data_IF_433959541973
#
_entry.id   IF_433959541973
#
_cell.length_a   1.000
_cell.length_b   1.000
_cell.length_c   1.000
_cell.angle_alpha   90.00
_cell.angle_beta   90.00
_cell.angle_gamma   90.00
#
_symmetry.space_group_name_H-M   'P 1'
#
loop_
_entity.id
_entity.type
_entity.pdbx_description
1 polymer ?
#
# COMPACT_ATOMS: atom_id res chain seq x y z
N UNK A 1 26.93 -13.83 23.20
CA UNK A 1 26.05 -13.87 22.14
C UNK A 1 27.10 -12.91 21.03
N UNK A 2 27.75 -13.80 19.78
CA UNK A 2 28.52 -13.09 19.00
C UNK A 2 28.25 -11.91 18.13
N UNK A 3 28.78 -10.79 17.72
CA UNK A 3 28.78 -10.05 16.82
C UNK A 3 27.69 -9.95 15.58
N UNK A 4 27.92 -12.04 15.18
CA UNK A 4 26.93 -11.91 13.70
C UNK A 4 25.55 -12.39 14.27
N UNK A 5 24.91 -12.76 15.45
CA UNK A 5 23.96 -13.11 15.43
C UNK A 5 23.11 -11.44 15.87
N UNK A 6 23.94 -10.46 16.63
CA UNK A 6 23.27 -9.49 16.97
C UNK A 6 22.87 -8.57 15.09
N UNK A 7 23.60 -8.99 14.35
CA UNK A 7 23.76 -8.43 13.07
C UNK A 7 22.29 -9.05 12.38
N UNK A 8 22.53 -10.72 12.68
CA UNK A 8 21.88 -11.19 11.35
C UNK A 8 20.00 -10.55 12.21
N UNK A 9 19.64 -10.73 13.80
CA UNK A 9 18.34 -10.28 14.68
C UNK A 9 18.31 -8.84 13.58
N UNK A 10 19.01 -7.62 13.83
CA UNK A 10 19.12 -6.59 13.24
C UNK A 10 18.37 -6.56 12.23
N UNK A 11 19.26 -7.42 11.38
CA UNK A 11 18.70 -7.44 9.29
C UNK A 11 17.05 -7.95 9.41
N UNK A 12 16.48 -8.92 10.37
CA UNK A 12 15.67 -9.44 10.62
C UNK A 12 14.23 -8.72 11.07
N UNK A 13 14.93 -7.63 11.89
CA UNK A 13 14.20 -6.52 12.47
C UNK A 13 13.77 -5.69 11.22
N UNK A 14 14.61 -5.60 10.58
CA UNK A 14 14.33 -4.22 9.27
C UNK A 14 13.78 -4.78 8.40
N UNK A 15 13.98 -6.04 7.82
CA UNK A 15 13.00 -6.67 6.76
C UNK A 15 11.69 -6.79 7.15
N UNK A 16 11.44 -7.30 8.55
CA UNK A 16 10.40 -7.41 9.42
C UNK A 16 9.48 -5.84 8.99
N UNK A 17 10.22 -5.22 9.86
CA UNK A 17 9.59 -3.18 9.65
C UNK A 17 9.29 -2.92 8.38
N UNK A 18 10.81 -3.33 7.39
CA UNK A 18 9.68 -3.31 5.94
C UNK A 18 8.43 -3.63 5.27
N UNK A 19 7.95 -4.89 5.40
CA UNK A 19 7.10 -5.64 5.25
C UNK A 19 5.75 -4.99 5.88
N UNK A 20 6.05 -4.69 7.10
CA UNK A 20 4.84 -4.19 8.07
C UNK A 20 4.90 -2.87 7.28
N UNK A 21 5.57 -1.88 6.77
CA UNK A 21 5.28 -0.98 6.32
C UNK A 21 4.38 -1.39 4.37
N UNK A 22 4.03 -2.43 3.96
CA UNK A 22 3.55 -2.42 2.86
C UNK A 22 2.16 -2.92 2.54
N UNK A 23 1.47 -2.02 2.95
CA UNK A 23 -0.36 -1.37 3.03
C UNK A 23 -0.34 -2.49 1.48
N UNK A 24 -1.03 -3.95 1.96
CA UNK A 24 -1.45 -4.34 1.07
C UNK A 24 -2.99 -3.25 0.10
N UNK A 25 -3.02 -3.45 -1.33
CA UNK A 25 -3.86 -2.53 -1.74
C UNK A 25 -5.06 -3.12 -1.46
N UNK A 26 -5.75 -2.38 -0.99
CA UNK A 26 -7.29 -2.85 -0.59
C UNK A 26 -8.43 -2.14 -1.66
N UNK A 27 -9.20 -2.72 -2.49
CA UNK A 27 -10.25 -2.40 -3.22
C UNK A 27 -11.32 -1.44 -2.38
N UNK A 28 -11.55 -0.53 -3.03
CA UNK A 28 -12.35 0.56 -2.85
C UNK A 28 -13.40 0.38 -3.84
N UNK A 29 -14.55 -0.18 -3.29
CA UNK A 29 -15.47 -0.18 -4.43
C UNK A 29 -16.40 1.08 -4.85
N UNK A 30 -16.56 2.06 -3.93
CA UNK A 30 -16.99 3.60 -4.80
C UNK A 30 -16.26 4.28 -5.64
N UNK A 31 -14.45 4.07 -5.62
CA UNK A 31 -13.86 4.34 -6.62
C UNK A 31 -13.88 3.68 -7.61
N UNK A 32 -14.49 2.54 -8.03
CA UNK A 32 -14.37 1.68 -9.20
C UNK A 32 -14.68 2.56 -10.12
N UNK A 33 -15.39 3.22 -10.29
CA UNK A 33 -16.21 4.01 -11.32
C UNK A 33 -15.17 5.62 -11.64
N UNK A 34 -14.12 5.55 -10.67
CA UNK A 34 -13.25 6.18 -11.00
C UNK A 34 -11.96 6.14 -11.69
N UNK A 35 -11.77 5.05 -11.67
CA UNK A 35 -10.47 4.02 -12.79
C UNK A 35 -10.99 4.99 -13.87
N UNK A 36 -11.48 5.31 -14.71
CA UNK A 36 -11.19 6.33 -16.01
C UNK A 36 -10.83 7.27 -16.15
N UNK A 37 -11.06 7.67 -14.59
CA UNK A 37 -10.82 9.37 -14.62
C UNK A 37 -9.01 9.71 -14.47
N UNK A 38 -8.79 10.78 -14.17
CA UNK A 38 -7.57 11.33 -14.06
C UNK A 38 -6.61 10.72 -12.87
N UNK A 39 -5.41 10.44 -13.06
CA UNK A 39 -4.34 10.11 -11.48
C UNK A 39 -4.94 11.03 -10.65
N UNK A 40 -4.65 12.18 -10.39
CA UNK A 40 -4.90 13.19 -9.17
C UNK A 40 -6.63 12.58 -8.68
N UNK A 41 -7.98 12.42 -9.63
CA UNK A 41 -8.96 12.24 -9.01
C UNK A 41 -9.07 10.73 -8.27
N UNK A 42 -8.48 9.64 -8.67
CA UNK A 42 -8.21 8.76 -8.20
C UNK A 42 -7.11 8.56 -6.92
N UNK A 43 -6.58 9.25 -6.63
CA UNK A 43 -5.47 9.61 -5.70
C UNK A 43 -6.22 10.37 -4.11
N UNK A 44 -7.50 11.45 -5.14
CA UNK A 44 -8.25 11.70 -4.20
C UNK A 44 -9.41 11.18 -3.92
N UNK A 45 -10.01 10.08 -4.39
CA UNK A 45 -10.75 8.81 -3.89
C UNK A 45 -10.40 8.36 -2.94
N UNK A 46 -8.87 7.88 -3.03
CA UNK A 46 -8.52 6.61 -1.70
C UNK A 46 -8.19 7.82 -0.87
N UNK A 47 -7.74 9.00 -0.68
CA UNK A 47 -7.64 9.70 0.32
C UNK A 47 -9.28 9.99 1.08
N UNK A 48 -10.27 10.52 0.00
CA UNK A 48 -11.50 10.55 0.93
C UNK A 48 -12.08 9.01 1.74
N UNK A 49 -11.29 7.83 1.63
CA UNK A 49 -11.81 6.76 1.74
C UNK A 49 -10.59 6.04 2.68
N UNK A 50 -9.81 7.13 3.41
CA UNK A 50 -8.93 6.84 4.50
C UNK A 50 -7.53 5.84 3.75
N UNK A 51 -7.61 6.13 2.81
CA UNK A 51 -6.01 5.41 2.40
C UNK A 51 -5.29 6.41 1.19
N UNK A 52 -3.70 5.92 1.63
CA UNK A 52 -2.86 6.88 1.30
C UNK A 52 -3.15 7.54 -0.04
N UNK A 53 -3.63 6.47 -1.16
CA UNK A 53 -3.86 6.76 -2.48
C UNK A 53 -3.96 6.00 -3.28
N UNK A 54 -4.10 6.33 -4.44
CA UNK A 54 -4.14 5.11 -5.74
C UNK A 54 -2.99 4.43 -5.91
N UNK A 55 -3.04 3.37 -6.07
CA UNK A 55 -2.20 2.27 -6.22
C UNK A 55 -2.88 1.74 -8.16
N UNK A 56 -3.65 0.79 -8.00
CA UNK A 56 -3.93 0.31 -9.23
C UNK A 56 -5.55 0.22 -9.81
N UNK A 57 -5.68 0.47 -10.89
CA UNK A 57 -7.03 -0.18 -11.46
C UNK A 57 -6.84 -1.54 -12.10
N UNK A 58 -8.02 -2.75 -12.09
CA UNK A 58 -7.58 -4.28 -12.25
C UNK A 58 -8.90 -4.57 -12.21
N UNK A 59 -9.62 -5.12 -13.26
CA UNK A 59 -10.94 -5.97 -13.04
C UNK A 59 -11.99 -4.77 -13.05
N UNK A 60 -11.85 -4.00 -13.78
CA UNK A 60 -13.13 -2.55 -13.37
C UNK A 60 -13.09 -2.44 -11.91
N UNK A 61 -12.12 -2.69 -11.48
CA UNK A 61 -12.08 -2.36 -9.72
C UNK A 61 -10.73 -1.53 -9.62
N UNK A 62 -10.63 -0.26 -8.56
CA UNK A 62 -10.12 -0.08 -8.08
C UNK A 62 -9.60 0.06 -6.56
N UNK A 63 -8.17 -0.45 -6.78
CA UNK A 63 -7.23 -0.50 -5.56
C UNK A 63 -6.19 0.56 -4.89
N UNK A 64 -6.53 1.10 -3.43
CA UNK A 64 -6.04 1.79 -3.11
C UNK A 64 -4.79 1.43 -2.05
N UNK A 65 -3.95 2.32 -1.46
CA UNK A 65 -2.95 1.89 -0.72
C UNK A 65 -2.97 2.62 0.84
#
# INVERSE_FOLDING_TARGET
MGAALKMTIFLLIVACAMIATTEAAVRIGPCDQVCPRIVPERHECCRAHGRSGYAYCSGGGMYCN
#
